data_IF_035892784113
#
_entry.id   IF_035892784113
#
_cell.length_a   1.000
_cell.length_b   1.000
_cell.length_c   1.000
_cell.angle_alpha   90.00
_cell.angle_beta   90.00
_cell.angle_gamma   90.00
#
_symmetry.space_group_name_H-M   'P 1'
#
loop_
_entity.id
_entity.type
_entity.pdbx_description
1 polymer ?
#
# COMPACT_ATOMS: atom_id res chain seq x y z
N UNK A 1 51.56 -75.46 -2.73
CA UNK A 1 49.93 -74.47 -3.47
C UNK A 1 49.64 -74.13 -2.02
N UNK A 2 49.68 -73.05 -1.17
CA UNK A 2 49.69 -72.23 -0.02
C UNK A 2 48.26 -71.23 -0.65
N UNK A 3 47.16 -71.55 0.32
CA UNK A 3 45.94 -70.65 -0.50
C UNK A 3 45.99 -69.61 0.36
N UNK A 4 45.81 -68.18 -0.64
CA UNK A 4 45.87 -66.85 0.02
C UNK A 4 44.06 -66.44 -0.12
N UNK A 5 44.14 -66.33 1.67
CA UNK A 5 42.83 -65.47 1.98
C UNK A 5 42.72 -64.33 1.72
N UNK A 6 41.93 -63.52 1.08
CA UNK A 6 41.37 -62.33 1.30
C UNK A 6 40.24 -61.96 2.68
N UNK A 7 41.10 -60.81 3.38
CA UNK A 7 40.19 -60.51 4.17
C UNK A 7 39.52 -59.16 3.67
N UNK A 8 38.06 -58.84 3.70
CA UNK A 8 37.63 -57.90 3.10
C UNK A 8 37.51 -56.81 4.10
N UNK A 9 37.82 -56.06 3.57
CA UNK A 9 37.85 -54.65 4.29
C UNK A 9 36.75 -54.05 4.35
N UNK A 10 35.94 -53.43 4.68
CA UNK A 10 34.69 -52.28 4.89
C UNK A 10 35.37 -51.04 4.54
N UNK A 11 34.93 -50.61 3.46
CA UNK A 11 34.97 -49.16 3.49
C UNK A 11 33.70 -48.17 4.57
N UNK A 12 34.78 -47.75 6.11
CA UNK A 12 33.66 -46.90 6.54
C UNK A 12 33.17 -45.73 6.00
N UNK A 13 31.44 -45.80 5.97
CA UNK A 13 30.96 -44.08 5.66
C UNK A 13 31.39 -43.13 6.10
N UNK A 14 32.78 -42.14 5.78
CA UNK A 14 32.55 -41.16 6.14
C UNK A 14 31.29 -39.83 5.32
N UNK A 15 30.48 -39.41 6.46
CA UNK A 15 29.35 -38.89 5.66
C UNK A 15 29.98 -37.37 6.42
N UNK A 16 29.72 -36.63 5.16
CA UNK A 16 30.49 -34.79 5.50
C UNK A 16 29.60 -34.33 6.70
N UNK A 17 30.34 -33.78 7.40
CA UNK A 17 29.36 -33.06 8.58
C UNK A 17 29.12 -31.78 7.96
N UNK A 18 29.62 -31.19 6.42
CA UNK A 18 29.68 -29.95 5.74
C UNK A 18 28.16 -29.38 5.81
N UNK A 19 27.17 -30.38 5.70
CA UNK A 19 26.22 -29.77 5.27
C UNK A 19 25.39 -28.91 6.15
N UNK A 20 25.22 -29.24 7.69
CA UNK A 20 24.31 -29.05 8.43
C UNK A 20 24.90 -27.01 8.78
N UNK A 21 25.65 -27.05 9.01
CA UNK A 21 26.84 -25.67 9.22
C UNK A 21 25.79 -24.52 7.82
N UNK A 22 25.88 -25.04 6.71
CA UNK A 22 25.38 -23.90 6.03
C UNK A 22 23.72 -23.82 5.81
N UNK A 23 22.99 -24.41 6.19
CA UNK A 23 21.27 -24.64 6.08
C UNK A 23 21.06 -23.61 7.52
N UNK A 24 22.11 -23.39 8.69
CA UNK A 24 22.08 -22.04 9.72
C UNK A 24 22.26 -21.22 9.06
N UNK A 25 23.07 -20.64 8.21
CA UNK A 25 23.77 -19.73 7.65
C UNK A 25 22.56 -18.87 6.91
N UNK A 26 21.70 -19.53 5.89
CA UNK A 26 20.75 -18.89 5.22
C UNK A 26 19.11 -18.47 5.88
N UNK A 27 18.93 -18.79 7.01
CA UNK A 27 17.97 -18.90 8.26
C UNK A 27 18.65 -17.18 8.56
N UNK A 28 19.30 -17.35 9.18
CA UNK A 28 20.04 -16.12 10.07
C UNK A 28 19.78 -14.92 9.03
N UNK A 29 19.93 -14.44 7.46
CA UNK A 29 20.30 -13.45 6.96
C UNK A 29 18.59 -12.60 6.85
N UNK A 30 17.82 -13.85 6.61
CA UNK A 30 15.79 -12.99 6.72
C UNK A 30 15.39 -12.58 7.80
N UNK A 31 16.15 -13.22 8.89
CA UNK A 31 15.71 -12.59 10.42
C UNK A 31 16.19 -11.16 10.40
N UNK A 32 17.37 -10.86 10.32
CA UNK A 32 18.56 -9.55 10.08
C UNK A 32 17.90 -8.67 8.93
N UNK A 33 17.62 -9.37 7.79
CA UNK A 33 16.79 -8.12 6.93
C UNK A 33 15.74 -7.54 7.75
N UNK A 34 14.39 -8.40 8.43
CA UNK A 34 12.95 -7.93 8.90
C UNK A 34 13.16 -7.23 9.86
N UNK A 35 14.61 -7.34 10.90
CA UNK A 35 14.87 -5.92 11.79
C UNK A 35 15.33 -5.01 11.50
N UNK A 36 16.04 -5.02 9.99
CA UNK A 36 16.36 -3.77 9.86
C UNK A 36 15.66 -2.76 9.21
N UNK A 37 15.04 -3.76 8.56
CA UNK A 37 13.77 -2.85 8.03
C UNK A 37 12.90 -2.61 8.83
N UNK A 38 12.23 -3.31 9.60
CA UNK A 38 11.39 -2.58 10.97
C UNK A 38 11.99 -1.46 11.74
N UNK A 39 13.31 -1.41 11.65
CA UNK A 39 14.27 -0.35 12.69
C UNK A 39 14.07 1.20 11.16
N UNK A 40 13.91 0.80 10.18
CA UNK A 40 14.27 1.47 9.10
C UNK A 40 12.60 2.06 9.19
N UNK A 41 11.66 1.81 9.08
CA UNK A 41 10.32 1.89 9.63
C UNK A 41 9.91 3.09 10.63
N UNK A 42 10.58 2.37 11.43
CA UNK A 42 10.39 2.99 13.12
C UNK A 42 11.11 4.49 12.73
N UNK A 43 12.36 4.59 12.36
CA UNK A 43 12.90 5.62 12.34
C UNK A 43 11.98 6.71 11.27
N UNK A 44 11.92 6.50 10.58
CA UNK A 44 10.84 6.87 9.20
C UNK A 44 9.60 7.62 10.51
N UNK A 45 8.97 7.09 11.14
CA UNK A 45 7.89 7.44 11.92
C UNK A 45 8.57 8.44 12.77
N UNK A 46 9.82 8.14 13.17
CA UNK A 46 10.53 9.32 14.12
C UNK A 46 10.76 10.65 13.48
N UNK A 47 10.27 10.33 12.08
CA UNK A 47 11.40 11.97 10.99
C UNK A 47 12.87 12.09 10.87
N UNK A 48 12.99 10.57 11.70
CA UNK A 48 14.78 10.20 10.82
C UNK A 48 14.88 9.16 9.40
N UNK A 49 15.14 10.72 8.91
CA UNK A 49 14.64 9.40 7.60
C UNK A 49 15.99 9.31 7.00
N UNK A 50 17.19 9.84 7.27
CA UNK A 50 18.28 9.14 6.96
C UNK A 50 18.74 8.10 8.15
N UNK A 51 18.56 7.58 9.35
CA UNK A 51 18.25 6.76 9.72
C UNK A 51 17.79 5.58 9.33
N UNK A 52 16.50 6.17 8.68
CA UNK A 52 15.58 5.00 7.80
C UNK A 52 16.29 4.90 6.83
N UNK A 53 16.96 5.69 5.67
CA UNK A 53 17.56 4.91 4.74
C UNK A 53 18.88 3.63 4.86
N UNK A 54 19.86 4.56 5.71
CA UNK A 54 20.69 3.81 6.54
C UNK A 54 20.28 2.09 6.43
N UNK A 55 18.96 1.68 7.69
CA UNK A 55 18.63 0.44 8.12
C UNK A 55 17.89 -0.04 6.51
N UNK A 56 17.26 0.64 5.63
CA UNK A 56 16.72 -0.23 4.85
C UNK A 56 17.69 -0.29 3.82
N UNK A 57 17.99 -0.17 3.40
CA UNK A 57 20.09 -0.38 2.79
C UNK A 57 20.45 -1.40 3.24
N UNK A 58 20.69 -1.50 4.53
CA UNK A 58 20.93 -2.90 5.02
C UNK A 58 20.30 -4.28 4.90
N UNK A 59 19.03 -3.39 5.00
CA UNK A 59 18.16 -4.79 4.77
C UNK A 59 17.98 -5.31 3.53
N UNK A 60 18.16 -3.99 2.39
CA UNK A 60 17.76 -4.44 0.91
C UNK A 60 19.84 -5.08 0.82
N UNK A 61 20.44 -5.14 1.63
CA UNK A 61 21.87 -5.63 1.00
C UNK A 61 22.35 -7.16 1.60
N UNK A 62 21.35 -7.57 2.76
CA UNK A 62 20.82 -8.93 3.03
C UNK A 62 19.93 -9.44 2.51
N UNK A 63 18.05 -8.47 1.72
CA UNK A 63 17.63 -9.23 0.75
C UNK A 63 17.20 -8.91 -0.22
N UNK A 64 18.79 -8.73 -1.46
CA UNK A 64 18.55 -8.48 -2.96
C UNK A 64 17.53 -8.08 -3.79
N UNK A 65 16.67 -7.28 -4.18
CA UNK A 65 15.72 -7.38 -5.06
C UNK A 65 14.54 -7.70 -3.82
N UNK A 66 14.42 -7.06 -2.54
CA UNK A 66 13.13 -7.13 -2.15
C UNK A 66 12.33 -5.76 -2.34
N UNK A 67 11.08 -6.02 -3.09
CA UNK A 67 10.33 -5.37 -3.26
C UNK A 67 9.86 -4.07 -1.56
N UNK A 68 9.42 -4.60 -0.96
CA UNK A 68 9.16 -3.98 0.28
C UNK A 68 10.09 -2.76 0.48
N UNK A 69 11.67 -3.49 -0.08
CA UNK A 69 13.05 -2.92 0.53
C UNK A 69 13.25 -1.49 -0.38
N UNK A 70 12.74 -1.22 -1.76
CA UNK A 70 12.69 -1.17 -2.19
C UNK A 70 11.68 0.39 -2.18
N UNK A 71 10.30 -0.25 -2.11
CA UNK A 71 9.57 0.78 -1.85
C UNK A 71 10.14 1.60 -0.52
N UNK A 72 10.03 1.02 0.52
CA UNK A 72 10.71 2.28 1.93
C UNK A 72 11.62 2.96 1.27
N UNK A 73 12.32 2.59 0.67
CA UNK A 73 13.43 3.80 0.35
C UNK A 73 13.18 4.82 -0.79
N UNK A 74 12.46 4.42 -1.50
CA UNK A 74 11.12 4.97 -2.41
C UNK A 74 10.62 5.90 -1.56
N UNK A 75 9.38 5.80 -0.86
CA UNK A 75 8.67 6.18 -0.23
C UNK A 75 9.45 7.55 1.00
N UNK A 76 10.80 6.99 1.43
CA UNK A 76 11.73 7.88 2.15
C UNK A 76 12.13 9.04 1.58
N UNK A 77 12.91 8.87 0.16
CA UNK A 77 13.32 10.12 -0.32
C UNK A 77 12.17 11.02 -0.58
N UNK A 78 11.39 10.09 -1.34
CA UNK A 78 10.00 11.08 -1.69
C UNK A 78 9.66 11.83 -0.52
N UNK A 79 9.49 11.43 0.40
CA UNK A 79 9.00 12.66 1.39
C UNK A 79 10.28 13.46 1.79
N UNK A 80 11.78 13.05 1.68
CA UNK A 80 12.17 14.03 2.05
C UNK A 80 12.42 14.81 0.99
N UNK A 81 12.21 14.65 -0.35
CA UNK A 81 12.14 15.79 -1.40
C UNK A 81 10.78 16.23 -0.91
N UNK A 82 9.83 16.32 -0.45
CA UNK A 82 8.87 17.38 -0.12
C UNK A 82 9.33 18.10 0.86
N UNK A 83 9.89 17.52 1.87
CA UNK A 83 9.82 18.35 3.17
C UNK A 83 11.51 19.45 2.79
N UNK A 84 12.20 18.62 2.02
CA UNK A 84 13.46 19.79 2.17
C UNK A 84 13.62 20.73 0.55
N UNK A 85 12.57 20.66 -0.34
CA UNK A 85 12.47 20.88 -2.07
C UNK A 85 13.71 19.97 -2.52
N UNK A 86 13.90 18.75 -2.76
CA UNK A 86 15.42 18.67 -3.51
C UNK A 86 14.58 17.83 -4.46
N UNK A 87 14.90 18.03 -5.60
CA UNK A 87 14.55 17.37 -6.76
C UNK A 87 15.59 16.13 -6.96
N UNK A 88 16.82 16.13 -6.53
CA UNK A 88 17.33 14.93 -6.72
C UNK A 88 16.88 13.88 -6.08
N UNK A 89 15.96 14.09 -4.96
CA UNK A 89 15.41 12.95 -3.79
C UNK A 89 14.17 12.50 -4.78
N UNK A 90 13.47 13.45 -5.05
CA UNK A 90 12.13 12.95 -6.18
C UNK A 90 12.54 11.84 -7.45
N UNK A 91 13.62 12.71 -7.75
CA UNK A 91 14.43 11.55 -9.07
C UNK A 91 14.84 9.96 -8.37
N UNK A 92 15.37 10.22 -7.25
CA UNK A 92 16.04 8.53 -6.50
C UNK A 92 14.74 8.16 -5.74
N UNK A 93 13.49 8.60 -5.70
CA UNK A 93 12.25 8.51 -5.38
C UNK A 93 11.55 7.24 -6.30
N UNK A 94 11.34 7.81 -7.56
CA UNK A 94 11.02 7.23 -8.61
C UNK A 94 11.88 5.76 -9.01
N UNK A 95 13.28 5.92 -9.18
CA UNK A 95 14.20 5.18 -9.47
C UNK A 95 13.72 3.63 -8.20
N UNK A 96 13.68 4.00 -7.08
CA UNK A 96 13.43 3.41 -6.21
C UNK A 96 11.77 2.28 -6.72
N UNK A 97 11.02 3.18 -6.92
CA UNK A 97 9.87 2.61 -6.98
C UNK A 97 9.56 2.06 -8.72
N UNK A 98 10.30 2.29 -9.61
CA UNK A 98 10.64 1.43 -10.72
C UNK A 98 11.28 0.18 -10.31
N UNK A 99 12.33 0.03 -9.30
CA UNK A 99 12.90 -1.17 -8.68
C UNK A 99 11.93 -2.43 -8.14
N UNK A 100 11.03 -1.53 -7.38
CA UNK A 100 10.61 -2.11 -6.72
C UNK A 100 9.27 -2.74 -7.87
N UNK A 101 8.77 -1.92 -9.28
CA UNK A 101 7.47 -2.39 -9.81
C UNK A 101 8.29 -3.34 -10.71
N UNK A 102 9.46 -3.69 -11.07
CA UNK A 102 10.16 -4.12 -11.88
C UNK A 102 10.21 -5.66 -11.06
N UNK A 103 10.65 -5.86 -9.89
CA UNK A 103 10.72 -6.84 -9.09
C UNK A 103 9.17 -8.04 -8.72
N UNK A 104 8.14 -6.76 -8.23
CA UNK A 104 6.44 -6.75 -8.01
C UNK A 104 5.75 -5.55 -9.11
N UNK A 105 5.13 -6.21 -9.86
CA UNK A 105 4.44 -5.01 -11.24
C UNK A 105 2.83 -5.02 -10.12
N UNK A 106 2.87 -5.67 -9.34
CA UNK A 106 1.41 -5.57 -8.45
C UNK A 106 1.70 -5.21 -6.96
N UNK A 107 2.45 -4.32 -7.05
CA UNK A 107 3.15 -4.23 -5.51
C UNK A 107 2.04 -3.12 -5.17
N UNK A 108 0.89 -3.00 -4.13
CA UNK A 108 -0.04 -2.13 -4.36
C UNK A 108 0.75 -0.66 -3.59
N UNK A 109 1.30 -0.72 -2.63
CA UNK A 109 1.85 1.09 -2.04
C UNK A 109 2.94 1.30 -2.70
N UNK A 110 3.59 0.44 -3.75
CA UNK A 110 4.52 1.06 -4.71
C UNK A 110 3.05 1.81 -5.90
N UNK A 111 2.49 0.65 -6.43
CA UNK A 111 1.57 1.46 -7.35
C UNK A 111 1.17 2.64 -7.09
N UNK A 112 0.36 2.91 -6.23
CA UNK A 112 -0.33 4.01 -5.47
C UNK A 112 1.07 5.27 -5.28
N UNK A 113 2.11 5.11 -4.71
CA UNK A 113 3.17 6.07 -4.32
C UNK A 113 3.50 6.05 -5.77
N UNK A 114 3.90 5.46 -6.41
CA UNK A 114 4.20 5.72 -8.19
C UNK A 114 3.55 7.41 -8.67
N UNK A 115 2.12 6.54 -8.86
CA UNK A 115 1.23 7.37 -8.72
C UNK A 115 1.36 8.85 -8.39
N UNK A 116 1.14 8.56 -6.87
CA UNK A 116 1.27 10.11 -6.41
C UNK A 116 2.62 11.31 -6.72
N UNK A 117 3.38 10.75 -7.06
CA UNK A 117 5.08 11.17 -7.56
C UNK A 117 4.36 11.84 -8.86
N UNK A 118 4.10 11.25 -9.58
CA UNK A 118 4.30 11.46 -10.96
C UNK A 118 2.80 12.40 -11.49
N UNK A 119 1.98 12.59 -10.69
CA UNK A 119 0.63 13.99 -10.65
C UNK A 119 1.39 15.01 -9.45
N UNK A 120 2.69 14.71 -7.98
CA UNK A 120 3.12 15.99 -7.56
C UNK A 120 3.99 16.76 -8.93
N UNK A 121 5.00 15.76 -9.86
CA UNK A 121 5.02 16.25 -11.27
C UNK A 121 4.86 16.95 -12.06
N UNK A 122 3.89 16.54 -11.75
CA UNK A 122 2.68 17.25 -13.02
C UNK A 122 2.90 16.20 -13.95
N UNK A 123 2.53 14.78 -14.80
CA UNK A 123 2.72 13.99 -15.20
C UNK A 123 1.85 12.81 -14.99
N UNK A 124 0.28 13.49 -14.62
CA UNK A 124 -1.17 12.82 -14.52
C UNK A 124 -1.35 12.18 -15.54
N UNK A 125 -0.80 12.53 -16.93
CA UNK A 125 -1.24 10.98 -18.18
C UNK A 125 -0.57 9.96 -17.77
N UNK A 126 0.68 10.31 -17.28
CA UNK A 126 1.74 8.82 -16.73
C UNK A 126 1.51 8.07 -16.00
N UNK A 127 0.45 8.75 -14.80
CA UNK A 127 -0.03 8.27 -13.41
C UNK A 127 -1.37 7.50 -13.97
N UNK A 128 -1.93 8.16 -15.11
CA UNK A 128 -3.06 7.58 -15.46
C UNK A 128 -2.64 6.11 -16.44
N UNK A 129 -1.93 6.18 -17.04
CA UNK A 129 -1.42 4.63 -17.87
C UNK A 129 -0.78 3.54 -16.83
N UNK A 130 -0.32 4.46 -16.10
CA UNK A 130 0.39 3.01 -15.15
C UNK A 130 -0.88 2.88 -14.52
N UNK A 131 -1.50 3.16 -13.99
CA UNK A 131 -2.71 2.82 -12.93
C UNK A 131 -4.08 2.33 -13.65
N UNK A 132 -3.71 2.97 -15.74
CA UNK A 132 -5.24 1.45 -16.29
C UNK A 132 -3.98 0.27 -16.16
N UNK A 133 -2.87 0.42 -16.58
CA UNK A 133 -1.88 -0.86 -16.70
C UNK A 133 -2.02 -2.15 -15.59
N UNK A 134 -2.13 -1.14 -14.37
CA UNK A 134 -2.12 -1.67 -13.38
C UNK A 134 -3.81 -2.86 -13.23
N UNK A 135 -5.00 -2.16 -13.55
CA UNK A 135 -6.28 -2.33 -13.59
C UNK A 135 -6.35 -3.29 -14.59
N UNK A 136 -5.69 -3.74 -16.05
CA UNK A 136 -5.75 -4.33 -16.53
C UNK A 136 -5.08 -5.88 -15.87
N UNK A 137 -3.78 -5.64 -15.07
CA UNK A 137 -2.98 -6.80 -14.83
C UNK A 137 -4.12 -7.22 -14.08
N UNK A 138 -4.70 -6.74 -12.62
CA UNK A 138 -5.68 -7.31 -11.37
C UNK A 138 -6.98 -6.83 -11.96
N UNK A 139 -8.01 -7.29 -13.03
CA UNK A 139 -9.33 -6.73 -13.06
C UNK A 139 -9.99 -7.08 -11.64
N UNK A 140 -9.90 -7.56 -11.11
CA UNK A 140 -10.46 -8.11 -9.99
C UNK A 140 -10.11 -6.75 -8.60
N UNK A 141 -9.03 -6.45 -9.02
CA UNK A 141 -8.58 -5.53 -7.30
C UNK A 141 -9.38 -4.33 -7.95
N UNK A 142 -10.02 -3.18 -6.92
CA UNK A 142 -10.64 -2.49 -7.08
C UNK A 142 -9.78 -0.92 -6.89
N UNK A 143 -8.74 -1.12 -6.29
CA UNK A 143 -7.80 -0.34 -6.23
C UNK A 143 -7.33 0.24 -7.17
N UNK A 144 -7.05 0.41 -8.26
CA UNK A 144 -6.80 0.99 -9.63
C UNK A 144 -7.76 1.91 -9.90
N UNK A 145 -8.92 1.59 -9.46
CA UNK A 145 -9.84 2.55 -9.81
C UNK A 145 -10.35 3.16 -9.05
N UNK A 146 -10.04 3.00 -7.68
CA UNK A 146 -10.34 4.56 -6.92
C UNK A 146 -8.75 5.25 -7.05
N UNK A 147 -7.87 5.16 -7.31
CA UNK A 147 -6.60 5.74 -7.47
C UNK A 147 -6.93 6.88 -8.90
N UNK A 148 -7.38 6.21 -10.01
CA UNK A 148 -7.80 6.84 -10.84
C UNK A 148 -9.21 7.81 -10.33
N UNK A 149 -9.90 7.73 -9.93
CA UNK A 149 -10.70 8.41 -9.84
C UNK A 149 -10.53 9.14 -8.92
N UNK A 150 -9.49 9.15 -7.88
CA UNK A 150 -8.54 10.23 -7.20
C UNK A 150 -7.99 11.17 -8.20
N UNK A 151 -7.28 11.09 -9.13
CA UNK A 151 -6.53 11.60 -10.14
C UNK A 151 -7.47 12.67 -11.06
N UNK A 152 -8.43 12.04 -11.07
CA UNK A 152 -9.66 12.37 -11.78
C UNK A 152 -10.53 13.89 -11.24
N UNK A 153 -10.76 13.53 -9.98
CA UNK A 153 -11.03 14.30 -8.96
C UNK A 153 -10.14 15.89 -8.81
N UNK A 154 -9.03 15.38 -8.22
CA UNK A 154 -8.29 16.39 -8.68
C UNK A 154 -8.00 17.20 -9.20
N UNK A 155 -7.84 17.14 -10.50
CA UNK A 155 -8.19 17.65 -12.05
C UNK A 155 -9.29 18.09 -12.59
N UNK A 156 -10.64 17.98 -11.72
CA UNK A 156 -12.09 18.48 -11.32
C UNK A 156 -12.75 17.67 -12.41
N UNK A 157 -12.53 16.66 -13.37
CA UNK A 157 -13.37 16.01 -14.19
C UNK A 157 -14.42 15.00 -13.03
N UNK A 158 -14.82 15.31 -12.27
CA UNK A 158 -16.12 14.67 -11.29
C UNK A 158 -16.84 13.96 -11.87
N UNK A 159 -17.08 13.39 -13.02
CA UNK A 159 -18.47 12.55 -13.70
C UNK A 159 -17.15 11.39 -14.50
N UNK A 160 -15.98 11.92 -14.38
CA UNK A 160 -15.17 10.56 -14.63
C UNK A 160 -14.66 9.90 -13.34
N UNK A 161 -14.01 10.79 -12.30
CA UNK A 161 -13.62 10.17 -11.42
C UNK A 161 -15.23 9.79 -10.12
N UNK A 162 -16.33 9.58 -10.76
CA UNK A 162 -17.76 9.46 -10.47
C UNK A 162 -17.48 7.40 -11.39
N UNK A 163 -17.62 7.53 -12.52
CA UNK A 163 -17.26 6.38 -13.03
C UNK A 163 -16.55 5.18 -12.55
N UNK A 164 -15.40 6.12 -12.89
CA UNK A 164 -14.29 4.84 -12.24
C UNK A 164 -14.60 4.39 -10.49
N UNK A 165 -15.05 5.26 -9.74
CA UNK A 165 -16.00 4.90 -8.45
C UNK A 165 -17.16 3.52 -8.47
N UNK A 166 -17.55 4.11 -9.57
CA UNK A 166 -18.64 2.82 -9.76
C UNK A 166 -18.36 1.96 -10.36
N UNK A 167 -17.16 2.11 -11.33
CA UNK A 167 -16.34 0.61 -11.78
C UNK A 167 -15.59 0.38 -10.71
N UNK A 168 -15.47 0.70 -9.01
CA UNK A 168 -14.45 -0.28 -8.16
C UNK A 168 -15.29 -0.79 -7.84
N UNK A 169 -17.19 -0.02 -7.04
CA UNK A 169 -18.03 -0.77 -6.68
C UNK A 169 -18.54 -1.69 -7.12
N UNK A 170 -18.34 -1.94 -8.55
CA UNK A 170 -18.97 -3.27 -9.08
C UNK A 170 -18.33 -4.58 -8.87
N UNK A 171 -16.74 -4.22 -8.96
CA UNK A 171 -15.53 -5.30 -8.01
C UNK A 171 -15.42 -5.54 -6.93
N UNK A 172 -15.90 -4.59 -5.55
CA UNK A 172 -16.37 -4.79 -4.68
C UNK A 172 -17.09 -3.87 -3.82
N UNK A 173 -18.75 -4.76 -3.79
CA UNK A 173 -19.60 -4.22 -3.38
C UNK A 173 -19.96 -3.40 -1.86
N UNK A 174 -18.90 -4.17 -1.47
CA UNK A 174 -18.65 -3.93 0.63
C UNK A 174 -17.54 -2.75 0.25
N UNK A 175 -16.97 -2.85 -0.12
CA UNK A 175 -15.73 -1.86 -0.18
C UNK A 175 -15.93 -0.37 0.53
N UNK A 176 -15.87 -0.18 1.87
CA UNK A 176 -16.31 1.33 2.66
C UNK A 176 -15.47 2.39 1.98
N UNK A 177 -14.23 1.84 1.45
CA UNK A 177 -13.23 3.26 1.25
C UNK A 177 -13.94 3.81 -0.26
N UNK A 178 -14.22 2.82 -0.94
CA UNK A 178 -15.58 3.44 -2.83
C UNK A 178 -16.56 3.87 -2.23
N UNK A 179 -17.07 3.78 -1.11
CA UNK A 179 -18.89 3.64 -0.90
C UNK A 179 -18.49 5.35 -0.20
N UNK A 180 -17.51 5.66 0.72
CA UNK A 180 -16.97 7.17 1.23
C UNK A 180 -16.63 7.96 -0.28
N UNK A 181 -15.94 7.28 -0.66
CA UNK A 181 -15.56 8.07 -2.16
C UNK A 181 -16.33 8.59 -3.19
N UNK A 182 -17.16 7.20 -3.25
CA UNK A 182 -18.23 7.90 -3.96
C UNK A 182 -19.44 8.95 -3.15
N UNK A 183 -19.48 8.69 -1.94
CA UNK A 183 -20.36 9.72 -1.68
C UNK A 183 -19.93 10.87 -1.66
N UNK A 184 -18.73 11.17 -1.32
CA UNK A 184 -18.21 12.62 -1.61
C UNK A 184 -17.94 13.47 -2.80
N UNK A 185 -17.77 12.44 -4.05
CA UNK A 185 -18.31 12.98 -5.64
C UNK A 185 -19.56 13.36 -5.63
N UNK A 186 -20.75 12.19 -5.25
CA UNK A 186 -21.85 12.40 -5.59
C UNK A 186 -22.68 14.17 -4.90
N UNK A 187 -21.90 14.02 -3.62
CA UNK A 187 -22.12 15.35 -2.87
C UNK A 187 -21.79 16.57 -3.70
N UNK A 188 -20.17 16.89 -4.36
CA UNK A 188 -20.07 17.50 -5.25
C UNK A 188 -20.88 17.68 -6.30
N UNK A 189 -21.78 16.90 -7.18
CA UNK A 189 -22.29 16.75 -8.08
C UNK A 189 -23.54 17.36 -7.79
N UNK A 190 -23.77 17.34 -6.80
CA UNK A 190 -25.36 18.21 -6.08
C UNK A 190 -26.31 16.94 -5.67
N UNK A 191 -26.19 15.19 -5.80
CA UNK A 191 -26.89 14.36 -5.41
C UNK A 191 -26.56 13.83 -3.84
N UNK A 192 -27.03 14.46 -3.17
CA UNK A 192 -27.13 14.31 -1.42
C UNK A 192 -28.11 12.94 -1.45
N UNK A 193 -29.07 12.93 -1.95
CA UNK A 193 -29.87 11.73 -2.06
C UNK A 193 -28.44 10.04 -2.11
N UNK A 194 -28.06 10.05 -2.87
CA UNK A 194 -27.19 8.93 -3.13
C UNK A 194 -25.78 9.36 -2.34
N UNK A 195 -25.62 10.32 -2.28
CA UNK A 195 -24.53 10.72 -1.46
C UNK A 195 -24.40 9.91 0.49
N UNK A 196 -26.12 10.42 0.88
CA UNK A 196 -26.29 10.02 2.07
C UNK A 196 -26.77 8.58 1.86
N UNK A 197 -27.18 7.92 0.62
CA UNK A 197 -27.04 6.43 0.96
C UNK A 197 -25.90 5.37 0.85
N UNK A 198 -24.59 6.09 0.39
CA UNK A 198 -23.24 5.55 0.17
C UNK A 198 -22.97 5.79 1.11
N UNK A 199 -23.03 6.99 2.17
CA UNK A 199 -22.44 7.09 3.49
C UNK A 199 -22.80 6.10 4.43
N UNK A 200 -24.37 6.05 4.34
CA UNK A 200 -24.67 5.31 5.39
C UNK A 200 -24.51 3.85 4.62
N UNK A 201 -24.27 3.17 4.03
CA UNK A 201 -23.89 2.17 3.60
C UNK A 201 -22.38 1.99 3.94
N UNK A 202 -21.56 2.57 3.94
CA UNK A 202 -20.07 2.75 4.51
C UNK A 202 -20.42 2.39 5.81
N UNK A 203 -21.30 3.01 6.43
CA UNK A 203 -21.46 3.08 8.16
C UNK A 203 -21.71 1.68 8.65
N UNK A 204 -22.55 0.81 7.87
CA UNK A 204 -23.56 -0.35 8.00
C UNK A 204 -22.04 -1.33 8.27
N UNK A 205 -20.66 -1.12 7.36
CA UNK A 205 -20.13 -2.04 6.98
C UNK A 205 -19.18 -1.82 8.31
N UNK A 206 -18.27 -0.85 8.21
CA UNK A 206 -17.49 -0.20 9.30
C UNK A 206 -18.15 1.38 9.83
N UNK A 207 -18.98 0.79 11.02
CA UNK A 207 -19.13 1.93 12.30
C UNK A 207 -18.58 3.08 12.88
N UNK A 208 -17.21 2.58 12.40
CA UNK A 208 -15.78 3.47 13.66
C UNK A 208 -15.56 4.28 12.59
N UNK A 209 -16.29 5.24 11.43
CA UNK A 209 -15.96 6.34 11.13
C UNK A 209 -16.64 7.77 11.65
N UNK A 210 -16.22 8.18 12.43
CA UNK A 210 -16.94 9.47 13.25
C UNK A 210 -17.12 10.59 11.95
N UNK A 211 -16.13 11.02 10.85
CA UNK A 211 -16.42 11.71 9.76
C UNK A 211 -17.45 11.28 8.85
N UNK A 212 -17.55 10.27 8.50
CA UNK A 212 -18.60 10.16 7.92
C UNK A 212 -19.79 10.02 8.48
N UNK A 213 -19.95 9.49 9.72
CA UNK A 213 -21.53 9.56 10.33
C UNK A 213 -22.34 11.72 10.42
N UNK A 214 -20.97 12.55 10.94
CA UNK A 214 -21.17 13.71 10.85
C UNK A 214 -21.72 13.88 9.13
N UNK A 215 -20.94 13.28 8.13
CA UNK A 215 -22.13 13.84 6.85
C UNK A 215 -23.23 12.82 6.63
N UNK A 216 -23.38 11.76 7.22
CA UNK A 216 -24.59 11.29 7.09
C UNK A 216 -25.68 11.73 7.80
N UNK A 217 -25.41 12.30 9.48
CA UNK A 217 -26.32 13.28 10.50
C UNK A 217 -26.29 14.80 9.58
N UNK A 218 -25.79 15.40 8.59
CA UNK A 218 -25.55 16.96 7.77
C UNK A 218 -27.11 16.55 6.96
N UNK A 219 -26.30 15.90 6.25
CA UNK A 219 -27.45 15.50 4.78
C UNK A 219 -28.86 15.00 5.24
N UNK A 220 -28.83 14.28 6.27
CA UNK A 220 -30.14 13.38 6.84
C UNK A 220 -31.37 14.70 7.32
N UNK A 221 -30.50 15.49 7.77
CA UNK A 221 -31.08 16.83 8.21
C UNK A 221 -31.29 17.63 7.29
N UNK A 222 -30.93 17.83 6.64
CA UNK A 222 -31.50 18.49 5.30
C UNK A 222 -32.17 17.97 4.08
N UNK A 223 -32.13 16.89 4.50
CA UNK A 223 -33.76 15.77 3.40
C UNK A 223 -34.76 15.87 4.10
N UNK A 224 -34.83 16.14 5.48
CA UNK A 224 -35.84 16.25 5.95
C UNK A 224 -36.61 18.06 6.27
N UNK A 225 -35.82 18.52 5.99
CA UNK A 225 -36.02 19.46 5.95
C UNK A 225 -36.56 20.36 4.49
N UNK A 226 -36.07 19.77 3.50
CA UNK A 226 -36.49 19.92 1.69
C UNK A 226 -37.58 19.41 1.47
N UNK A 227 -38.20 18.74 1.92
CA UNK A 227 -39.67 18.26 1.91
C UNK A 227 -40.37 19.96 2.25
N UNK A 228 -40.20 20.94 2.47
CA UNK A 228 -40.94 22.18 3.30
C UNK A 228 -40.46 23.06 2.11
N UNK A 229 -39.39 23.27 1.39
CA UNK A 229 -39.33 24.57 0.87
C UNK A 229 -38.69 24.07 -0.34
N UNK A 230 -39.14 24.27 -1.17
CA UNK A 230 -38.69 24.54 -2.66
C UNK A 230 -38.88 26.09 -3.54
N UNK A 231 -37.77 26.28 -3.31
CA UNK A 231 -37.25 27.87 -3.52
C UNK A 231 -36.07 28.78 -2.35
N UNK A 232 -35.32 28.66 -3.54
CA UNK A 232 -34.34 29.79 -3.46
C UNK A 232 -32.57 29.76 -2.84
N UNK A 233 -32.15 30.23 -3.47
CA UNK A 233 -30.60 30.15 -3.13
C UNK A 233 -29.57 29.60 -3.29
N UNK A 234 -29.33 28.70 -4.69
CA UNK A 234 -27.63 28.83 -5.29
C UNK A 234 -26.88 28.91 -4.13
N UNK A 235 -26.34 28.28 -2.84
CA UNK A 235 -25.12 28.89 -2.26
C UNK A 235 -23.84 28.21 -2.89
N UNK A 236 -22.90 29.10 -3.19
CA UNK A 236 -22.00 28.57 -4.37
C UNK A 236 -20.56 27.97 -3.09
N UNK A 237 -21.07 26.75 -3.28
CA UNK A 237 -20.09 25.65 -2.67
C UNK A 237 -18.66 25.88 -2.91
N UNK A 238 -17.93 26.29 -1.93
CA UNK A 238 -16.70 26.29 -1.62
C UNK A 238 -15.96 24.58 -1.93
N UNK A 239 -14.87 24.63 -2.61
CA UNK A 239 -14.49 23.60 -3.48
C UNK A 239 -13.91 22.84 -2.25
N UNK A 240 -14.33 21.77 -2.02
CA UNK A 240 -14.22 20.49 -0.69
C UNK A 240 -12.70 19.96 -0.84
N UNK A 241 -11.39 19.52 -0.25
CA UNK A 241 -10.41 19.21 -0.53
C UNK A 241 -10.76 17.82 -0.63
N UNK A 242 -10.04 17.08 -1.69
CA UNK A 242 -9.76 16.50 -2.25
C UNK A 242 -9.56 15.38 -1.22
N UNK A 243 -10.50 13.93 -1.25
CA UNK A 243 -9.87 12.74 0.27
C UNK A 243 -8.23 13.01 0.35
N UNK A 244 -7.64 13.45 1.19
CA UNK A 244 -6.31 13.39 1.78
C UNK A 244 -5.76 12.44 1.00
N UNK A 245 -4.87 11.83 0.52
CA UNK A 245 -3.79 11.65 0.04
C UNK A 245 -3.75 10.97 1.29
N UNK A 246 -3.91 9.09 1.14
CA UNK A 246 -3.48 8.66 2.61
C UNK A 246 -1.93 8.41 2.82
N UNK A 247 -1.09 9.11 3.80
CA UNK A 247 0.23 9.02 3.40
C UNK A 247 0.90 8.01 3.34
N UNK A 248 1.65 8.45 2.00
CA UNK A 248 2.64 7.10 1.84
C UNK A 248 3.03 5.92 3.00
N UNK A 249 2.26 4.75 3.15
CA UNK A 249 2.57 4.25 4.82
C UNK A 249 3.45 3.87 3.86
N UNK A 250 4.31 3.57 5.03
CA UNK A 250 5.90 2.36 5.03
C UNK A 250 5.03 0.65 4.91
N UNK A 251 5.41 -0.08 4.47
CA UNK A 251 5.86 -1.60 4.59
C UNK A 251 6.04 -2.04 5.79
N UNK A 252 5.41 -3.02 6.40
CA UNK A 252 5.71 -3.00 7.61
C UNK A 252 6.12 -5.18 7.30
N UNK A 253 7.36 -5.33 7.51
CA UNK A 253 7.63 -6.98 7.34
C UNK A 253 6.07 -7.76 8.04
N UNK A 254 5.39 -8.93 7.01
CA UNK A 254 4.67 -9.52 7.87
C UNK A 254 5.00 -10.20 9.26
N UNK A 255 3.90 -10.21 10.10
CA UNK A 255 4.16 -10.73 11.41
C UNK A 255 4.34 -12.27 11.00
N UNK A 256 5.44 -13.45 11.07
CA UNK A 256 5.53 -14.78 11.36
C UNK A 256 4.79 -15.00 12.71
N UNK A 257 3.99 -16.14 12.53
CA UNK A 257 3.40 -16.89 13.42
C UNK A 257 4.98 -17.47 14.43
N UNK A 258 4.73 -17.40 15.52
CA UNK A 258 5.72 -17.71 16.56
C UNK A 258 5.38 -18.96 16.33
N UNK A 259 7.21 -19.86 16.18
CA UNK A 259 7.02 -21.38 16.01
C UNK A 259 6.56 -21.83 17.69
N UNK A 260 5.70 -23.26 17.59
CA UNK A 260 5.10 -24.23 18.46
C UNK A 260 6.26 -23.79 19.80
N UNK A 261 5.61 -23.34 21.06
CA UNK A 261 6.85 -23.89 22.05
C UNK A 261 7.03 -24.77 21.69
N UNK A 262 8.16 -25.28 22.12
CA UNK A 262 8.65 -26.54 21.74
C UNK A 262 8.88 -26.69 23.18
N UNK A 263 7.61 -27.73 24.19
CA UNK A 263 7.93 -28.29 25.29
C UNK A 263 8.89 -28.88 26.03
N UNK A 264 9.50 -28.48 26.09
CA UNK A 264 11.01 -29.07 27.01
C UNK A 264 10.18 -29.85 28.43
N UNK A 265 9.74 -31.29 27.75
CA UNK A 265 9.42 -32.52 28.99
C UNK A 265 11.22 -32.35 29.59
N UNK A 266 11.23 -32.07 30.88
CA UNK A 266 12.38 -32.66 31.83
C UNK A 266 12.03 -34.17 32.00
N UNK A 267 12.89 -35.31 31.91
CA UNK A 267 13.25 -36.40 32.60
C UNK A 267 14.43 -36.43 32.55
#
# INVERSE_FOLDING_TARGET
>A
MPQVRFTSMCPGMLLPRVSLLALVAMSGCGWMARSDNAEGVRLYQQGNYLGAVNHFQQALAQQPGSPDCFYNLGATYHQQAKLFGRPADMQTAEQYYHLCLSRNPNHEACQRAMAVLLVEEQRSPEAVAQLEAWSRREPANPNPQIELARIYQEHGDIRQAENHLVDALAIDPSNPRVLVALGQVREILGDNGQALANYSRALSIDGQRPVVAAKVASLGGTTQAGVVQAGGARTASLPMPAVPLEPVALVQPAAQPLPPATGNAAR
#
